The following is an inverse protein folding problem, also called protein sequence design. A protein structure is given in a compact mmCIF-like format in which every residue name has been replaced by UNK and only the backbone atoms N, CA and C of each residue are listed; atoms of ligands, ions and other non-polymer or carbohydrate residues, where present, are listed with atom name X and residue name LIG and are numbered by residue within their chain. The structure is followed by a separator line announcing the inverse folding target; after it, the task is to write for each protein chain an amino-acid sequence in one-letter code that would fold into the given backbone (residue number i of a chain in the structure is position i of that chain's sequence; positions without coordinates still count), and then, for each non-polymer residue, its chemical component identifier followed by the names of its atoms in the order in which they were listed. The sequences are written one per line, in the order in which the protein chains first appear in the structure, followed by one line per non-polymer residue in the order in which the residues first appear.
data_IF_228873200498
#
_entry.id   IF_228873200498
#
_cell.length_a   1.000
_cell.length_b   1.000
_cell.length_c   1.000
_cell.angle_alpha   90.00
_cell.angle_beta   90.00
_cell.angle_gamma   90.00
#
_symmetry.space_group_name_H-M   'P 1'
#
loop_
_entity.id
_entity.type
_entity.pdbx_description
1 polymer ?
#
# COMPACT_ATOMS: atom_id res chain seq x y z
N UNK A 1 -5.89 -20.13 -21.65
CA UNK A 1 -5.03 -19.24 -22.22
C UNK A 1 -4.41 -18.18 -21.01
N UNK A 2 -3.33 -18.10 -21.26
CA UNK A 2 -2.25 -17.08 -19.65
C UNK A 2 -2.58 -15.76 -20.66
N UNK A 3 -3.15 -14.85 -20.44
CA UNK A 3 -3.12 -13.71 -21.19
C UNK A 3 -2.16 -12.76 -20.60
N UNK A 4 -1.23 -12.88 -20.34
CA UNK A 4 0.23 -12.21 -20.20
C UNK A 4 1.52 -13.57 -20.59
N UNK A 5 2.07 -14.07 -21.57
CA UNK A 5 3.02 -15.00 -21.45
C UNK A 5 4.11 -14.25 -20.63
N UNK A 6 4.73 -14.46 -19.41
CA UNK A 6 5.34 -14.08 -18.66
C UNK A 6 7.09 -13.62 -19.34
N UNK A 7 7.34 -15.20 -20.07
CA UNK A 7 8.42 -15.06 -20.73
C UNK A 7 8.69 -14.29 -21.98
N UNK A 8 7.57 -13.33 -22.51
CA UNK A 8 7.36 -11.81 -23.44
C UNK A 8 8.09 -10.68 -23.13
N UNK A 9 6.83 -10.62 -21.41
CA UNK A 9 7.15 -9.39 -21.13
C UNK A 9 7.82 -9.13 -20.63
N UNK A 10 8.96 -10.37 -19.98
CA UNK A 10 9.61 -10.21 -18.39
C UNK A 10 10.40 -8.79 -18.26
N UNK A 11 11.20 -8.20 -19.67
CA UNK A 11 11.83 -7.04 -19.96
C UNK A 11 10.52 -6.09 -19.54
N UNK A 12 9.64 -5.53 -20.11
CA UNK A 12 9.02 -4.55 -19.21
C UNK A 12 8.56 -4.63 -18.17
N UNK A 13 8.77 -5.90 -17.33
CA UNK A 13 8.13 -5.80 -16.00
C UNK A 13 9.57 -5.53 -15.27
N UNK A 14 10.74 -5.96 -15.82
CA UNK A 14 11.63 -5.68 -15.32
C UNK A 14 12.61 -4.07 -15.55
N UNK A 15 11.93 -3.37 -16.73
CA UNK A 15 12.29 -2.24 -16.87
C UNK A 15 11.52 -1.72 -15.60
N UNK A 16 9.76 -1.90 -15.70
CA UNK A 16 9.05 -1.10 -14.64
C UNK A 16 9.45 -0.84 -13.32
N UNK A 17 10.29 -2.46 -12.68
CA UNK A 17 10.45 -2.81 -11.62
C UNK A 17 11.68 -1.80 -11.55
N UNK A 18 12.68 -1.51 -12.15
CA UNK A 18 13.71 -0.94 -12.17
C UNK A 18 13.28 1.20 -12.17
N UNK A 19 12.21 1.35 -13.21
CA UNK A 19 11.60 2.25 -13.01
C UNK A 19 11.40 2.96 -11.53
N UNK A 20 10.61 1.93 -10.72
CA UNK A 20 10.04 2.34 -9.35
C UNK A 20 11.41 2.24 -8.44
N UNK A 21 12.31 1.25 -8.52
CA UNK A 21 13.33 1.33 -7.64
C UNK A 21 13.79 2.71 -8.11
N UNK A 22 14.26 3.35 -8.73
CA UNK A 22 14.90 4.46 -9.41
C UNK A 22 14.06 5.87 -8.72
N UNK A 23 12.82 5.45 -8.87
CA UNK A 23 11.81 6.98 -7.99
C UNK A 23 12.08 6.83 -7.26
N UNK A 24 11.84 5.44 -6.59
CA UNK A 24 12.29 5.46 -4.79
C UNK A 24 13.11 5.91 -4.17
N UNK A 25 14.33 5.41 -5.26
CA UNK A 25 15.81 5.93 -4.49
C UNK A 25 15.59 7.58 -4.37
N UNK A 26 15.30 8.20 -5.90
CA UNK A 26 15.15 9.34 -5.54
C UNK A 26 14.32 10.37 -4.82
N UNK A 27 13.11 9.79 -4.48
CA UNK A 27 12.38 10.34 -3.35
C UNK A 27 13.11 10.31 -1.71
N UNK A 28 13.09 9.19 -1.78
CA UNK A 28 14.40 9.11 -0.43
C UNK A 28 15.19 9.31 -0.12
N UNK A 29 15.94 9.16 -1.60
CA UNK A 29 17.57 9.99 -1.16
C UNK A 29 17.81 11.57 -1.23
N UNK A 30 17.51 12.26 -2.29
CA UNK A 30 17.07 13.93 -2.40
C UNK A 30 16.54 14.74 -2.10
N UNK A 31 15.10 14.32 -1.97
CA UNK A 31 13.95 14.83 -1.54
C UNK A 31 13.42 15.52 -0.01
N UNK A 32 14.00 14.37 0.79
CA UNK A 32 13.49 14.88 2.36
C UNK A 32 14.71 15.20 3.69
N UNK A 33 15.47 16.12 3.45
CA UNK A 33 16.53 16.87 4.58
C UNK A 33 15.87 17.31 5.65
N UNK A 34 14.97 18.07 4.89
CA UNK A 34 13.83 18.53 6.00
C UNK A 34 12.65 18.40 6.59
N UNK A 35 12.19 17.35 7.81
CA UNK A 35 10.90 17.00 8.21
C UNK A 35 10.19 18.61 8.07
N UNK A 36 9.43 18.63 7.74
CA UNK A 36 7.72 19.57 8.21
C UNK A 36 6.94 19.10 8.59
N UNK A 37 6.75 18.71 9.84
CA UNK A 37 4.89 17.93 10.52
C UNK A 37 4.07 18.94 9.78
N UNK A 38 3.60 18.20 8.79
CA UNK A 38 2.08 18.92 8.31
C UNK A 38 1.44 18.49 9.53
N UNK A 39 0.78 19.50 9.92
CA UNK A 39 -0.04 19.65 10.82
C UNK A 39 -1.80 18.63 10.53
N UNK A 40 -2.50 18.19 11.19
CA UNK A 40 -3.82 17.43 11.08
C UNK A 40 -4.82 17.84 10.03
N UNK A 41 -5.13 19.34 10.20
CA UNK A 41 -5.79 20.41 9.37
C UNK A 41 -4.83 20.30 8.08
N UNK A 42 -3.76 20.38 7.78
CA UNK A 42 -3.44 20.70 6.36
C UNK A 42 -3.24 19.40 5.76
N UNK A 43 -2.98 17.87 6.35
CA UNK A 43 -2.72 17.19 5.66
C UNK A 43 -4.34 16.49 5.35
N UNK A 44 -5.46 16.94 6.05
CA UNK A 44 -6.81 16.81 5.84
C UNK A 44 -6.89 17.62 4.11
N UNK A 45 -6.64 19.02 4.04
CA UNK A 45 -7.36 19.85 3.04
C UNK A 45 -6.59 19.31 1.84
N UNK A 46 -4.88 18.64 2.14
CA UNK A 46 -4.28 18.32 1.23
C UNK A 46 -4.71 17.25 0.34
N UNK A 47 -5.17 16.24 1.44
CA UNK A 47 -6.08 15.15 0.92
C UNK A 47 -7.59 15.42 0.46
N UNK A 48 -8.12 16.16 1.14
CA UNK A 48 -9.62 16.59 0.01
C UNK A 48 -9.21 17.45 -1.63
N UNK A 49 -7.97 18.17 -1.85
CA UNK A 49 -7.73 18.90 -2.30
C UNK A 49 -7.67 17.97 -3.58
N UNK A 50 -6.56 16.89 -3.37
CA UNK A 50 -6.06 15.69 -4.32
C UNK A 50 -7.45 15.22 -4.74
N UNK A 51 -7.91 14.50 -3.64
CA UNK A 51 -9.12 13.66 -4.13
C UNK A 51 -10.70 14.48 -4.81
N UNK A 52 -11.06 16.03 -4.59
CA UNK A 52 -11.22 16.56 -5.71
C UNK A 52 -10.95 16.78 -6.52
N UNK A 53 -9.74 17.12 -6.79
CA UNK A 53 -9.13 16.94 -8.59
C UNK A 53 -8.84 15.24 -9.33
N UNK A 54 -8.89 14.48 -8.43
CA UNK A 54 -9.50 13.29 -9.19
C UNK A 54 -10.62 12.88 -9.67
N UNK A 55 -11.76 13.36 -8.74
CA UNK A 55 -12.88 13.50 -8.95
C UNK A 55 -13.35 14.72 -10.36
N UNK A 56 -12.93 15.59 -10.23
CA UNK A 56 -13.25 16.87 -11.71
C UNK A 56 -12.40 16.03 -12.93
N UNK A 57 -11.01 15.35 -12.37
CA UNK A 57 -10.92 14.91 -14.08
C UNK A 57 -11.85 13.36 -13.88
N UNK A 58 -12.24 12.98 -13.43
CA UNK A 58 -12.63 11.19 -14.08
C UNK A 58 -14.23 12.30 -14.38
N UNK A 59 -14.96 13.40 -13.64
CA UNK A 59 -16.15 13.80 -14.53
C UNK A 59 -15.45 14.30 -15.83
N UNK A 60 -14.68 15.53 -16.11
CA UNK A 60 -13.60 15.65 -17.44
C UNK A 60 -13.87 14.58 -18.51
N UNK A 61 -12.98 13.32 -17.74
CA UNK A 61 -12.74 12.02 -18.38
C UNK A 61 -14.16 11.33 -18.86
N UNK A 62 -15.05 11.47 -17.81
CA UNK A 62 -16.39 11.15 -18.82
C UNK A 62 -17.23 11.84 -19.40
N UNK A 63 -16.83 12.95 -19.54
CA UNK A 63 -17.46 14.28 -20.73
C UNK A 63 -16.29 13.76 -22.32
N UNK A 64 -15.21 13.51 -21.76
CA UNK A 64 -13.97 13.05 -22.95
C UNK A 64 -14.64 12.46 -23.63
N UNK A 65 -14.94 11.26 -22.82
CA UNK A 65 -15.19 9.89 -23.61
C UNK A 65 -16.58 9.65 -24.12
N UNK A 66 -17.59 10.52 -23.05
CA UNK A 66 -18.70 10.78 -23.77
C UNK A 66 -18.74 11.24 -25.64
N UNK A 67 -17.94 12.63 -25.54
CA UNK A 67 -17.77 13.40 -26.90
C UNK A 67 -17.09 12.45 -27.85
N UNK A 68 -15.91 11.33 -27.68
CA UNK A 68 -15.05 10.92 -28.05
C UNK A 68 -15.88 9.35 -29.40
N UNK A 69 -16.84 8.65 -28.09
CA UNK A 69 -17.40 7.66 -28.79
C UNK A 69 -18.84 7.98 -29.08
N UNK A 70 -19.37 9.22 -29.07
CA UNK A 70 -20.43 9.83 -29.92
C UNK A 70 -20.05 10.18 -31.26
N UNK A 71 -18.37 10.61 -31.68
CA UNK A 71 -18.04 11.09 -33.17
C UNK A 71 -17.69 9.79 -33.97
N UNK A 72 -17.08 8.68 -33.15
CA UNK A 72 -16.74 7.36 -33.40
C UNK A 72 -17.53 6.54 -34.54
N UNK A 73 -17.84 6.81 -35.99
CA UNK A 73 -18.99 5.87 -36.46
C UNK A 73 -18.59 4.73 -36.73
N UNK A 74 -17.73 3.68 -36.22
CA UNK A 74 -16.87 2.37 -36.55
C UNK A 74 -17.39 1.85 -34.74
N UNK A 75 -17.54 2.63 -33.96
CA UNK A 75 -17.81 2.12 -32.68
C UNK A 75 -19.87 2.51 -32.44
N UNK A 76 -20.34 3.26 -33.29
CA UNK A 76 -22.03 3.37 -33.56
C UNK A 76 -22.47 1.85 -34.15
N UNK A 77 -21.40 1.77 -35.35
CA UNK A 77 -21.89 0.47 -36.15
C UNK A 77 -21.78 -0.91 -35.23
N UNK A 78 -21.38 -0.89 -34.30
CA UNK A 78 -21.68 -2.23 -33.61
C UNK A 78 -23.05 -2.10 -32.46
N UNK A 79 -23.56 -3.22 -33.14
CA UNK A 79 -25.39 -3.79 -32.48
C UNK A 79 -24.65 -3.78 -30.91
N UNK A 80 -25.63 -3.06 -30.37
CA UNK A 80 -25.64 -3.09 -28.64
C UNK A 80 -24.77 -2.21 -28.42
N UNK A 81 -24.17 -0.99 -29.30
CA UNK A 81 -23.23 -0.07 -28.37
C UNK A 81 -23.65 1.20 -27.89
N UNK A 82 -23.96 1.89 -26.66
CA UNK A 82 -24.44 2.79 -26.08
C UNK A 82 -23.14 3.51 -25.98
N UNK A 83 -23.24 4.66 -26.62
CA UNK A 83 -21.73 5.69 -25.83
C UNK A 83 -21.51 5.67 -24.71
N UNK A 84 -23.12 6.58 -24.19
CA UNK A 84 -23.19 7.04 -22.70
C UNK A 84 -22.79 5.59 -21.97
N UNK A 85 -23.78 4.29 -22.05
CA UNK A 85 -23.23 3.59 -21.23
C UNK A 85 -21.60 3.25 -21.21
N UNK A 86 -20.55 3.20 -22.48
CA UNK A 86 -19.17 2.75 -22.26
C UNK A 86 -18.75 4.17 -22.06
N UNK A 87 -19.03 5.24 -21.83
CA UNK A 87 -18.54 6.48 -21.67
C UNK A 87 -18.59 6.31 -19.65
N UNK A 88 -19.59 5.74 -19.18
CA UNK A 88 -20.00 5.95 -17.91
C UNK A 88 -19.02 4.34 -17.30
N UNK A 89 -19.25 3.35 -17.94
CA UNK A 89 -18.08 2.65 -17.60
C UNK A 89 -16.45 2.73 -17.42
N UNK A 90 -16.10 3.51 -18.04
CA UNK A 90 -14.66 3.84 -18.37
C UNK A 90 -14.33 5.00 -17.33
N UNK A 91 -15.06 5.61 -16.69
CA UNK A 91 -14.65 6.37 -15.62
C UNK A 91 -15.03 5.69 -14.34
N UNK A 92 -15.99 4.84 -14.61
CA UNK A 92 -15.74 3.66 -13.20
C UNK A 92 -15.02 2.67 -12.83
N UNK A 93 -14.19 2.79 -13.94
CA UNK A 93 -12.91 1.94 -14.12
C UNK A 93 -11.81 2.56 -13.43
N UNK A 94 -11.90 3.82 -13.79
CA UNK A 94 -10.84 5.35 -13.52
C UNK A 94 -10.91 5.42 -12.10
N UNK A 95 -12.42 5.53 -11.61
CA UNK A 95 -12.70 6.28 -10.46
C UNK A 95 -12.22 4.34 -9.52
N UNK A 96 -12.80 3.33 -10.18
CA UNK A 96 -12.18 1.71 -8.95
C UNK A 96 -10.82 2.15 -9.01
N UNK A 97 -10.04 2.12 -9.56
CA UNK A 97 -8.81 2.14 -9.88
C UNK A 97 -8.05 3.11 -8.95
N UNK A 98 -8.81 4.42 -8.88
CA UNK A 98 -7.87 5.76 -7.79
C UNK A 98 -8.69 5.09 -6.68
N UNK A 99 -9.73 4.60 -6.44
CA UNK A 99 -10.16 4.14 -4.66
C UNK A 99 -9.69 2.82 -4.59
N UNK A 100 -8.99 1.64 -5.34
CA UNK A 100 -8.06 0.70 -4.66
C UNK A 100 -6.99 1.08 -4.15
N UNK A 101 -6.22 2.29 -5.18
CA UNK A 101 -5.39 2.51 -5.10
C UNK A 101 -4.71 3.05 -4.09
N UNK A 102 -5.64 4.08 -3.37
CA UNK A 102 -6.00 5.23 -2.31
C UNK A 102 -5.91 3.93 -1.22
N UNK A 103 -7.02 3.45 -1.01
CA UNK A 103 -6.97 1.96 -0.12
C UNK A 103 -5.94 1.47 0.47
N UNK A 104 -5.25 1.03 -0.38
CA UNK A 104 -3.66 0.28 -0.82
C UNK A 104 -2.73 1.09 -0.04
N UNK A 105 -2.31 1.88 -0.31
CA UNK A 105 -1.96 3.22 0.00
C UNK A 105 -2.23 3.35 1.54
N UNK A 106 -3.44 3.67 1.84
CA UNK A 106 -3.90 4.07 3.62
C UNK A 106 -3.52 2.82 4.00
N UNK A 107 -3.90 1.33 3.63
CA UNK A 107 -3.39 -0.18 4.70
C UNK A 107 -2.00 -0.25 4.81
N UNK A 108 -1.01 0.42 3.66
CA UNK A 108 0.28 0.18 4.56
C UNK A 108 0.54 1.37 5.45
N UNK A 109 0.36 2.33 5.29
CA UNK A 109 0.83 3.62 6.33
C UNK A 109 -0.03 3.27 7.67
N UNK A 110 -1.59 2.42 7.56
CA UNK A 110 -2.09 1.92 9.35
C UNK A 110 -1.10 0.91 9.78
N UNK A 111 -0.33 0.07 9.11
CA UNK A 111 0.40 -0.68 9.83
C UNK A 111 1.72 0.29 10.50
N UNK A 112 2.52 1.03 9.95
CA UNK A 112 3.62 1.69 10.46
C UNK A 112 2.79 2.22 11.74
N UNK A 113 1.81 3.22 11.60
CA UNK A 113 1.25 3.74 12.53
C UNK A 113 1.02 3.16 13.80
N UNK A 114 0.74 1.75 13.66
CA UNK A 114 0.26 0.72 14.61
C UNK A 114 1.93 0.51 15.35
N UNK A 115 2.19 0.13 14.21
CA UNK A 115 3.83 -0.52 15.08
C UNK A 115 4.59 0.49 16.14
N UNK A 116 4.65 1.95 14.99
CA UNK A 116 5.11 3.36 15.62
C UNK A 116 4.50 3.45 17.07
N UNK A 117 3.46 3.31 17.45
CA UNK A 117 2.56 3.35 18.29
C UNK A 117 3.14 2.52 19.47
N UNK A 118 3.33 1.28 18.82
CA UNK A 118 3.56 -0.38 19.59
C UNK A 118 5.05 0.06 20.63
N UNK A 119 5.78 0.39 19.29
CA UNK A 119 7.10 0.85 20.05
C UNK A 119 7.74 1.79 20.78
N UNK A 120 6.39 2.90 20.64
CA UNK A 120 6.95 4.07 21.39
C UNK A 120 7.87 4.94 20.66
N UNK A 121 8.53 4.82 19.33
CA UNK A 121 8.91 5.71 18.70
C UNK A 121 8.81 7.18 18.55
N UNK A 122 9.99 7.97 18.98
CA UNK A 122 9.85 8.89 18.56
C UNK A 122 9.74 10.14 17.22
N UNK A 123 9.06 10.67 17.12
CA UNK A 123 8.73 11.24 15.68
C UNK A 123 9.97 11.91 14.73
N UNK A 124 10.99 12.03 15.20
CA UNK A 124 11.88 12.34 14.39
C UNK A 124 12.89 11.18 13.84
N UNK A 125 12.51 9.67 14.30
CA UNK A 125 13.15 8.39 14.20
C UNK A 125 12.29 7.83 13.45
N UNK A 126 10.85 8.25 12.89
CA UNK A 126 9.90 7.72 12.28
C UNK A 126 10.41 7.74 10.87
N UNK A 127 10.59 8.92 10.19
CA UNK A 127 11.34 9.02 8.90
C UNK A 127 12.27 7.97 8.92
N UNK A 128 12.97 7.85 9.40
CA UNK A 128 14.28 6.45 8.80
C UNK A 128 13.68 5.05 8.82
N UNK A 129 13.19 4.56 9.58
CA UNK A 129 12.32 3.76 9.97
C UNK A 129 11.29 3.34 8.73
N UNK A 130 10.57 3.99 8.56
CA UNK A 130 9.59 4.08 6.97
C UNK A 130 10.17 4.03 6.16
N UNK A 131 11.48 4.95 6.16
CA UNK A 131 12.04 3.85 4.82
C UNK A 131 12.70 2.87 4.42
N UNK A 132 13.11 2.28 5.84
CA UNK A 132 13.34 0.95 5.29
C UNK A 132 12.76 0.13 5.76
N UNK A 133 11.55 0.11 6.59
CA UNK A 133 9.97 -0.41 6.31
C UNK A 133 9.58 -0.14 4.61
N UNK A 134 9.15 0.38 3.78
CA UNK A 134 8.39 0.54 3.37
C UNK A 134 9.41 -0.18 1.59
N UNK A 135 11.10 0.25 2.08
CA UNK A 135 11.84 -1.02 0.99
C UNK A 135 11.75 -2.30 1.51
N UNK A 136 12.02 -2.58 2.34
CA UNK A 136 10.91 -3.89 3.00
C UNK A 136 9.93 -4.28 2.54
N UNK A 137 8.93 -4.13 2.38
CA UNK A 137 8.08 -4.19 2.34
C UNK A 137 7.05 -4.47 0.85
N UNK A 138 7.83 -3.69 0.16
CA UNK A 138 8.13 -3.59 -1.28
C UNK A 138 8.68 -4.39 -1.77
N UNK A 139 9.98 -5.06 -1.35
CA UNK A 139 10.59 -6.60 -1.13
C UNK A 139 10.06 -7.69 -0.74
N UNK A 140 9.74 -7.58 -0.09
CA UNK A 140 8.16 -8.77 0.75
C UNK A 140 7.19 -8.96 -0.37
N UNK A 141 6.82 -7.55 -0.79
CA UNK A 141 5.27 -7.76 -1.57
C UNK A 141 5.52 -8.57 -2.95
N UNK A 142 6.97 -7.83 -3.95
CA UNK A 142 7.48 -8.63 -4.87
C UNK A 142 7.38 -10.36 -4.85
N UNK A 143 8.05 -10.62 -3.82
CA UNK A 143 8.06 -12.04 -3.68
C UNK A 143 6.89 -12.79 -3.46
N UNK A 144 6.01 -12.05 -2.22
CA UNK A 144 4.59 -12.48 -2.19
C UNK A 144 3.75 -12.35 -3.29
N UNK A 145 3.85 -11.55 -3.94
CA UNK A 145 3.09 -11.73 -5.44
C UNK A 145 3.76 -12.59 -6.42
N UNK A 146 4.80 -13.01 -6.36
CA UNK A 146 5.43 -13.67 -7.44
C UNK A 146 5.26 -15.06 -7.45
N UNK A 147 5.47 -15.19 -6.06
CA UNK A 147 4.94 -16.68 -5.31
C UNK A 147 3.47 -16.63 -5.11
N UNK A 148 2.85 -16.12 -5.08
CA UNK A 148 0.97 -16.10 -5.18
C UNK A 148 0.58 -16.45 -6.33
N UNK A 149 1.15 -15.83 -7.50
CA UNK A 149 0.93 -16.12 -8.85
C UNK A 149 1.37 -17.35 -9.67
N UNK A 150 2.41 -17.80 -8.78
CA UNK A 150 2.92 -19.23 -9.53
C UNK A 150 1.43 -20.14 -8.28
N UNK A 151 0.90 -19.72 -7.23
CA UNK A 151 0.30 -20.72 -6.42
C UNK A 151 -0.81 -20.83 -6.88
N UNK A 152 -1.56 -19.59 -7.35
CA UNK A 152 -2.65 -19.25 -8.35
C UNK A 152 -3.53 -20.35 -9.10
N UNK A 153 -2.22 -20.78 -9.88
CA UNK A 153 -2.38 -21.33 -10.89
C UNK A 153 -2.52 -22.97 -10.31
N UNK A 154 -3.35 -23.18 -9.05
CA UNK A 154 -3.34 -24.72 -8.69
C UNK A 154 -5.27 -24.29 -8.10
N UNK A 155 -5.88 -24.70 -9.12
CA UNK A 155 -7.20 -24.37 -8.88
C UNK A 155 -7.84 -24.53 -7.01
N UNK A 156 -7.49 -25.49 -6.57
CA UNK A 156 -7.77 -25.25 -5.08
C UNK A 156 -6.75 -24.59 -4.06
N UNK A 157 -6.17 -23.54 -4.69
CA UNK A 157 -5.73 -22.69 -3.82
C UNK A 157 -6.20 -21.25 -3.49
N UNK A 158 -6.70 -21.53 -4.81
CA UNK A 158 -7.59 -19.64 -4.54
C UNK A 158 -8.27 -19.56 -3.58
N UNK A 159 -9.07 -20.70 -3.33
CA UNK A 159 -9.98 -21.04 -2.09
C UNK A 159 -9.51 -20.79 -1.18
N UNK A 160 -8.93 -21.96 -0.52
CA UNK A 160 -7.81 -22.21 0.78
C UNK A 160 -6.95 -20.99 1.08
N UNK A 161 -6.39 -20.11 0.08
CA UNK A 161 -5.86 -18.60 0.19
C UNK A 161 -6.95 -17.40 0.98
N UNK A 162 -8.01 -17.83 0.22
CA UNK A 162 -9.16 -16.79 0.71
C UNK A 162 -9.85 -17.30 1.96
N UNK A 163 -10.16 -18.35 2.22
CA UNK A 163 -10.70 -18.58 3.31
C UNK A 163 -9.48 -18.29 4.79
N UNK A 164 -8.21 -18.52 4.59
CA UNK A 164 -6.55 -18.52 5.30
C UNK A 164 -6.82 -16.48 5.49
N UNK A 165 -7.54 -15.58 4.63
CA UNK A 165 -6.80 -14.33 4.74
C UNK A 165 -8.22 -14.14 5.71
N UNK A 166 -9.67 -14.70 5.41
CA UNK A 166 -10.73 -14.44 6.31
C UNK A 166 -10.86 -14.38 7.54
N UNK A 167 -10.31 -16.05 7.93
CA UNK A 167 -9.78 -16.59 9.26
C UNK A 167 -8.73 -15.76 9.95
N UNK A 168 -7.61 -14.98 9.48
CA UNK A 168 -6.82 -14.61 9.69
C UNK A 168 -7.02 -13.17 10.26
N UNK A 169 -8.06 -12.38 9.42
CA UNK A 169 -8.41 -11.27 9.25
C UNK A 169 -9.70 -11.10 10.59
N UNK A 170 -10.36 -12.07 10.54
CA UNK A 170 -11.22 -12.27 11.63
C UNK A 170 -10.04 -12.25 12.72
N UNK A 171 -9.16 -13.28 12.87
CA UNK A 171 -8.34 -13.67 14.49
C UNK A 171 -7.93 -12.41 14.71
N UNK A 172 -7.74 -11.41 14.05
CA UNK A 172 -6.82 -10.04 14.31
C UNK A 172 -8.68 -9.39 14.80
N UNK A 173 -9.37 -9.15 14.39
CA UNK A 173 -10.37 -8.16 14.71
C UNK A 173 -11.05 -8.64 15.87
N UNK A 174 -11.21 -10.25 16.41
CA UNK A 174 -11.44 -10.48 17.86
C UNK A 174 -10.30 -10.75 18.85
N UNK A 175 -9.25 -10.76 18.19
CA UNK A 175 -8.13 -10.46 19.19
C UNK A 175 -8.09 -8.92 20.42
N UNK A 176 -8.48 -9.13 21.21
CA UNK A 176 -8.20 -8.11 22.49
C UNK A 176 -7.04 -7.42 21.84
N UNK A 177 -6.98 -5.77 21.93
CA UNK A 177 -5.28 -5.80 22.08
C UNK A 177 -5.06 -5.30 23.67
N UNK A 178 -4.52 -6.83 24.26
CA UNK A 178 -4.11 -7.17 25.65
C UNK A 178 -2.53 -7.16 24.77
N UNK A 179 -1.96 -6.32 25.82
CA UNK A 179 -0.10 -6.07 25.86
C UNK A 179 0.19 -7.80 25.55
N UNK A 180 0.42 -8.29 24.75
CA UNK A 180 1.00 -9.63 24.45
C UNK A 180 2.80 -9.52 25.50
N UNK A 181 2.39 -10.02 26.28
CA UNK A 181 3.67 -10.09 27.53
C UNK A 181 5.20 -9.80 26.54
N UNK A 182 6.12 -9.46 26.25
CA UNK A 182 7.46 -9.11 25.18
C UNK A 182 7.79 -10.46 25.33
N UNK A 183 7.75 -11.21 27.11
CA UNK A 183 8.86 -12.01 27.17
C UNK A 183 8.68 -13.44 26.80
N UNK A 184 7.24 -14.30 26.22
CA UNK A 184 6.69 -15.32 26.12
C UNK A 184 6.44 -15.73 24.19
N UNK A 185 7.03 -14.86 23.79
CA UNK A 185 6.59 -14.86 21.86
C UNK A 185 8.15 -15.35 21.46
N UNK A 186 8.01 -16.73 20.58
CA UNK A 186 9.18 -17.24 20.43
C UNK A 186 9.49 -16.23 19.01
N UNK A 187 8.82 -15.16 18.22
CA UNK A 187 8.76 -14.15 17.84
C UNK A 187 9.64 -13.42 17.99
N UNK A 188 9.33 -12.73 19.07
CA UNK A 188 10.09 -11.60 19.68
C UNK A 188 11.19 -12.11 19.90
N UNK A 189 11.61 -13.60 20.30
CA UNK A 189 13.20 -13.99 20.83
C UNK A 189 13.55 -13.88 19.43
N UNK A 190 13.07 -14.55 18.06
CA UNK A 190 13.71 -14.54 16.83
C UNK A 190 14.61 -13.24 16.62
N UNK A 191 13.35 -12.16 16.88
CA UNK A 191 13.62 -10.85 16.35
C UNK A 191 14.70 -10.08 17.37
N UNK A 192 14.62 -10.67 17.99
CA UNK A 192 15.87 -10.07 19.28
C UNK A 192 17.21 -10.96 18.79
N UNK A 193 17.10 -11.76 18.37
CA UNK A 193 18.41 -12.25 17.85
C UNK A 193 18.91 -12.13 16.90
N UNK A 194 18.00 -11.12 15.83
CA UNK A 194 18.44 -10.49 14.65
C UNK A 194 18.98 -9.31 14.77
N UNK A 195 18.44 -8.16 15.57
CA UNK A 195 18.25 -6.92 16.10
C UNK A 195 19.31 -6.55 17.52
N UNK A 196 19.96 -6.27 17.28
CA UNK A 196 20.38 -5.43 18.83
C UNK A 196 19.65 -4.48 19.51
N UNK A 197 19.37 -5.58 19.95
CA UNK A 197 18.36 -4.74 21.18
C UNK A 197 19.17 -4.06 22.32
N UNK A 198 19.35 -2.81 22.11
CA UNK A 198 20.19 -2.23 23.29
C UNK A 198 19.05 -1.82 24.50
N UNK A 199 18.90 -2.85 25.70
CA UNK A 199 18.94 -2.56 26.38
C UNK A 199 19.78 -1.68 27.63
N UNK A 200 19.34 -0.03 27.46
CA UNK A 200 19.61 0.80 27.77
C UNK A 200 18.73 0.91 28.27
N UNK A 201 18.56 0.27 30.18
CA UNK A 201 18.17 0.60 31.45
C UNK A 201 19.03 1.60 31.66
N UNK A 202 18.37 3.11 31.21
CA UNK A 202 18.99 4.19 32.56
C UNK A 202 18.09 4.09 33.19
N UNK A 203 18.05 3.71 34.63
CA UNK A 203 17.73 3.64 36.17
C UNK A 203 18.65 5.06 36.37
N UNK A 204 17.51 6.10 35.66
CA UNK A 204 17.68 7.50 36.53
C UNK A 204 17.60 7.50 38.26
N UNK A 205 18.58 7.04 38.39
CA UNK A 205 19.16 7.18 40.19
C UNK A 205 18.39 8.50 40.18
N UNK A 206 17.09 8.87 40.93
CA UNK A 206 16.40 10.28 41.61
C UNK A 206 16.83 9.28 42.97
N UNK A 207 18.07 10.31 43.21
CA UNK A 207 18.56 10.46 44.88
C UNK A 207 17.45 10.01 45.89
N UNK A 208 18.24 9.09 46.55
CA UNK A 208 17.84 8.85 48.26
C UNK A 208 18.30 10.06 48.96
N UNK A 209 17.86 10.95 49.44
CA UNK A 209 18.40 11.85 50.45
C UNK A 209 17.66 11.06 52.44
N UNK A 210 18.56 11.00 52.74
CA UNK A 210 18.32 10.18 53.96
C UNK A 210 17.33 11.09 55.02
#
# INVERSE_FOLDING_TARGET
MVLFPFREYVWFYAGFLLFVFAVLAIDLGVFHRKAHVIGMREAVGLSVFWITLALLFNFGFYLYCKHEFSQNLQLMALSGFDPDHQARYSALEFLTGFIVEKSLAIDNLFIFVVLFRFFGIPAQSQHKILFWGILGAVFFRIIFIALGAVLLQIHWINLLLGVFLVLTGLKIFFSPEHAINPETNPFLRFLQRVLPVTHKTDEGKFFLKV
#
